data_IF_280364395003
#
_entry.id   IF_280364395003
#
_cell.length_a   1.000
_cell.length_b   1.000
_cell.length_c   1.000
_cell.angle_alpha   90.00
_cell.angle_beta   90.00
_cell.angle_gamma   90.00
#
_symmetry.space_group_name_H-M   'P 1'
#
loop_
_entity.id
_entity.type
_entity.pdbx_description
1 polymer ?
#
# COMPACT_ATOMS: atom_id res chain seq x y z
N UNK A 1 -29.64 23.37 -13.24
CA UNK A 1 -28.43 23.37 -12.87
C UNK A 1 -27.56 21.98 -13.18
N UNK A 2 -27.34 21.57 -13.43
CA UNK A 2 -26.86 19.97 -13.42
C UNK A 2 -26.20 19.97 -11.98
N UNK A 3 -26.41 18.34 -11.86
CA UNK A 3 -25.46 18.24 -10.50
C UNK A 3 -23.89 17.45 -11.11
N UNK A 4 -23.11 18.65 -10.61
CA UNK A 4 -21.68 17.89 -10.54
C UNK A 4 -21.67 16.38 -9.74
N UNK A 5 -21.85 15.82 -10.04
CA UNK A 5 -21.13 14.22 -9.36
C UNK A 5 -20.40 14.49 -9.35
N UNK A 6 -19.18 13.63 -7.95
CA UNK A 6 -17.73 14.09 -7.75
C UNK A 6 -17.77 12.90 -8.83
N UNK A 7 -16.67 13.46 -9.72
CA UNK A 7 -15.89 11.89 -10.27
C UNK A 7 -14.99 11.41 -9.61
N UNK A 8 -15.17 10.43 -8.84
CA UNK A 8 -14.49 9.61 -7.80
C UNK A 8 -13.39 9.22 -9.03
N UNK A 9 -11.97 10.05 -9.25
CA UNK A 9 -10.86 9.58 -9.39
C UNK A 9 -11.04 8.05 -8.64
N UNK A 10 -11.06 6.80 -9.94
CA UNK A 10 -11.39 5.60 -9.73
C UNK A 10 -9.67 5.30 -8.78
N UNK A 11 -9.42 5.20 -7.13
CA UNK A 11 -8.67 4.94 -6.78
C UNK A 11 -7.98 3.83 -7.17
N UNK A 12 -6.59 3.45 -7.06
CA UNK A 12 -6.32 2.67 -7.64
C UNK A 12 -6.18 1.39 -5.76
N UNK A 13 -6.28 -0.02 -5.67
CA UNK A 13 -5.79 -0.53 -4.95
C UNK A 13 -4.82 -1.69 -5.11
N UNK A 14 -4.04 -2.03 -3.89
CA UNK A 14 -3.05 -3.08 -3.83
C UNK A 14 -3.37 -3.78 -2.56
N UNK A 15 -3.10 -5.31 -2.59
CA UNK A 15 -3.25 -5.73 -1.51
C UNK A 15 -1.96 -5.85 -0.55
N UNK A 16 -1.62 -5.74 0.78
CA UNK A 16 -0.58 -5.87 1.61
C UNK A 16 -0.67 -6.69 2.88
N UNK A 17 0.29 -7.64 3.13
CA UNK A 17 -0.15 -8.14 4.04
C UNK A 17 0.98 -7.29 5.02
N UNK A 18 1.12 -6.80 6.27
CA UNK A 18 1.52 -6.77 7.39
C UNK A 18 1.70 -7.91 8.37
N UNK A 19 3.00 -8.29 8.81
CA UNK A 19 3.52 -9.53 9.55
C UNK A 19 4.29 -9.15 10.13
N UNK A 20 4.56 -10.34 11.62
CA UNK A 20 5.18 -10.21 12.59
C UNK A 20 6.36 -11.26 12.46
N UNK A 21 7.73 -11.10 11.76
CA UNK A 21 8.52 -12.08 11.67
C UNK A 21 9.76 -11.91 12.31
N UNK A 22 10.68 -13.09 12.64
CA UNK A 22 11.42 -13.19 13.96
C UNK A 22 12.65 -11.84 13.21
N UNK A 23 12.59 -11.60 11.98
CA UNK A 23 13.58 -10.00 12.33
C UNK A 23 12.80 -8.92 12.41
N UNK A 24 11.28 -8.61 12.77
CA UNK A 24 10.85 -8.01 12.86
C UNK A 24 9.11 -7.75 12.43
N UNK A 25 8.61 -6.56 12.06
CA UNK A 25 7.65 -6.16 11.56
C UNK A 25 7.59 -6.13 10.00
N UNK A 26 6.85 -7.11 8.89
CA UNK A 26 7.38 -6.88 7.86
C UNK A 26 5.93 -6.16 6.85
N UNK A 27 6.28 -5.84 5.64
CA UNK A 27 5.31 -5.64 4.94
C UNK A 27 5.54 -5.66 3.48
N UNK A 28 4.61 -6.82 3.18
CA UNK A 28 4.51 -7.34 1.43
C UNK A 28 3.38 -6.84 0.93
N UNK A 29 3.67 -6.18 -0.37
CA UNK A 29 2.85 -6.10 -1.65
C UNK A 29 2.28 -7.40 -2.73
N UNK A 30 0.88 -7.73 -2.81
CA UNK A 30 0.79 -9.09 -3.18
C UNK A 30 0.58 -8.97 -4.48
N UNK A 31 1.17 -9.35 -5.08
CA UNK A 31 1.34 -9.64 -7.10
C UNK A 31 1.41 -7.57 -7.19
N UNK A 32 2.29 -7.12 -6.87
CA UNK A 32 2.64 -5.87 -7.34
C UNK A 32 3.64 -5.86 -8.38
N UNK A 33 3.51 -5.77 -9.41
CA UNK A 33 4.46 -5.12 -10.59
C UNK A 33 5.77 -4.92 -10.21
N UNK A 34 6.17 -3.99 -9.33
CA UNK A 34 7.26 -3.27 -8.73
C UNK A 34 7.50 -3.96 -6.88
N UNK A 35 6.66 -4.30 -6.66
CA UNK A 35 6.75 -4.03 -4.93
C UNK A 35 6.86 -5.16 -4.40
N UNK A 36 6.18 -6.26 -4.84
CA UNK A 36 6.51 -7.87 -4.71
C UNK A 36 8.13 -8.41 -5.32
N UNK A 37 9.03 -7.60 -5.62
CA UNK A 37 9.93 -7.94 -6.45
C UNK A 37 9.90 -9.34 -7.34
N UNK A 38 10.96 -9.85 -8.52
CA UNK A 38 10.87 -10.53 -9.72
C UNK A 38 10.18 -12.04 -8.91
N UNK A 39 10.27 -12.26 -8.04
CA UNK A 39 10.07 -13.64 -7.85
C UNK A 39 8.53 -13.43 -6.51
N UNK A 40 8.03 -12.54 -6.46
CA UNK A 40 6.57 -12.16 -5.95
C UNK A 40 6.96 -12.53 -4.32
N UNK A 41 7.60 -12.44 -4.12
CA UNK A 41 8.11 -12.45 -2.68
C UNK A 41 8.97 -11.83 -1.31
N UNK A 42 8.72 -9.90 -2.03
CA UNK A 42 10.07 -9.07 -1.34
C UNK A 42 9.00 -8.36 0.01
N UNK A 43 10.03 -8.28 0.83
CA UNK A 43 9.79 -7.68 2.09
C UNK A 43 10.40 -6.49 2.56
N UNK A 44 9.52 -5.51 2.67
CA UNK A 44 10.23 -4.38 3.64
C UNK A 44 9.88 -4.17 4.95
N UNK A 45 10.90 -3.74 6.15
CA UNK A 45 10.60 -3.56 7.44
C UNK A 45 9.82 -2.20 7.57
N UNK A 46 9.11 -2.37 8.29
CA UNK A 46 8.05 -1.59 9.43
C UNK A 46 9.33 -1.14 10.52
N UNK A 47 9.70 0.21 10.07
CA UNK A 47 10.44 0.43 11.52
C UNK A 47 10.01 0.98 12.64
N UNK A 48 10.65 0.28 13.45
CA UNK A 48 9.55 0.93 14.99
C UNK A 48 9.61 2.26 15.59
N UNK A 49 8.16 2.79 16.00
CA UNK A 49 7.85 4.39 15.84
C UNK A 49 7.07 4.59 15.07
N UNK A 50 7.43 4.34 13.73
CA UNK A 50 7.02 4.73 12.16
C UNK A 50 5.51 4.51 11.82
N UNK A 51 4.71 4.98 11.81
CA UNK A 51 2.84 4.39 11.56
C UNK A 51 2.67 3.78 10.28
N UNK A 52 2.36 2.86 10.26
CA UNK A 52 2.09 1.79 8.83
C UNK A 52 1.07 2.85 7.96
N UNK A 53 0.82 3.53 8.17
CA UNK A 53 0.22 4.85 6.82
C UNK A 53 1.45 5.51 5.97
N UNK A 54 2.70 5.90 7.08
CA UNK A 54 3.77 6.77 6.42
C UNK A 54 4.25 5.73 5.92
N UNK A 55 5.03 4.72 5.90
CA UNK A 55 5.61 3.91 5.62
C UNK A 55 5.35 3.49 4.42
N UNK A 56 4.37 2.89 4.34
CA UNK A 56 3.39 2.08 3.17
C UNK A 56 3.45 3.27 1.93
N UNK A 57 2.78 4.73 2.70
CA UNK A 57 2.98 5.87 1.35
C UNK A 57 4.42 6.14 1.18
N UNK A 58 5.43 5.98 2.21
CA UNK A 58 6.69 6.40 1.45
C UNK A 58 7.19 5.31 0.66
N UNK A 59 7.22 3.96 0.46
CA UNK A 59 7.42 3.35 -0.20
C UNK A 59 6.86 3.29 -1.72
N UNK A 60 5.51 3.20 -1.33
CA UNK A 60 4.73 3.38 -2.62
C UNK A 60 5.29 4.73 -3.43
N UNK A 61 5.46 5.86 -2.70
CA UNK A 61 5.86 7.35 -3.77
C UNK A 61 7.21 7.18 -4.19
N UNK A 62 8.16 6.66 -3.27
CA UNK A 62 9.85 6.39 -3.74
C UNK A 62 10.08 5.22 -4.90
N UNK A 63 9.22 4.40 -5.09
CA UNK A 63 8.78 3.51 -5.87
C UNK A 63 8.08 4.08 -7.26
N UNK A 64 7.31 5.06 -6.99
CA UNK A 64 6.31 6.11 -8.32
C UNK A 64 5.81 4.99 -8.65
N UNK A 65 4.92 4.39 -7.37
CA UNK A 65 3.79 3.98 -7.40
C UNK A 65 2.37 4.60 -7.36
N UNK A 66 2.54 5.87 -6.59
CA UNK A 66 2.01 6.68 -5.57
C UNK A 66 1.94 7.74 -6.07
N UNK A 67 1.16 8.93 -6.13
CA UNK A 67 1.28 10.23 -5.98
C UNK A 67 0.92 10.45 -3.66
N UNK A 68 -0.28 9.62 -3.49
CA UNK A 68 -0.14 8.94 -2.06
C UNK A 68 -0.90 8.37 -1.75
N UNK A 69 -1.06 7.88 -0.14
CA UNK A 69 -2.00 6.99 -0.10
C UNK A 69 -3.39 7.65 0.58
N UNK A 70 -4.29 7.36 0.07
CA UNK A 70 -5.58 7.68 0.60
C UNK A 70 -6.23 6.89 1.98
N UNK A 71 -5.86 5.41 2.28
CA UNK A 71 -6.08 4.71 3.94
C UNK A 71 -5.92 3.62 3.38
N UNK A 72 -5.83 2.96 4.24
CA UNK A 72 -5.65 1.36 4.82
C UNK A 72 -7.15 0.90 5.59
N UNK A 73 -7.43 -0.15 4.60
CA UNK A 73 -8.52 -0.51 5.01
C UNK A 73 -8.12 -2.31 5.19
N UNK A 74 -8.57 -2.89 6.48
CA UNK A 74 -8.19 -3.89 6.83
C UNK A 74 -9.00 -4.74 6.34
N UNK A 75 -8.81 -5.97 5.67
CA UNK A 75 -9.27 -6.96 4.88
C UNK A 75 -9.54 -8.20 5.57
N UNK A 76 -8.53 -8.65 6.72
CA UNK A 76 -8.15 -10.19 7.06
C UNK A 76 -7.39 -9.68 8.34
N UNK A 77 -7.14 -10.01 9.22
CA UNK A 77 -6.77 -10.61 10.62
C UNK A 77 -6.67 -11.95 11.02
N UNK A 78 -5.20 -12.20 10.99
CA UNK A 78 -5.13 -14.13 11.63
C UNK A 78 -4.09 -13.57 12.19
N UNK A 79 -3.66 -14.21 13.26
CA UNK A 79 -2.62 -14.08 14.74
C UNK A 79 -1.65 -13.62 14.57
N UNK A 80 -1.02 -13.39 13.52
CA UNK A 80 0.47 -12.78 12.94
C UNK A 80 0.42 -12.05 12.16
N UNK A 81 -0.38 -11.60 11.45
CA UNK A 81 -0.58 -10.64 10.42
C UNK A 81 -2.27 -10.16 10.01
N UNK A 82 -1.93 -9.31 9.40
CA UNK A 82 -3.08 -8.15 9.39
C UNK A 82 -2.66 -8.03 7.72
N UNK A 83 -4.22 -8.50 6.95
CA UNK A 83 -4.03 -8.23 5.71
C UNK A 83 -4.83 -6.74 5.55
N UNK A 84 -3.88 -5.60 4.74
CA UNK A 84 -5.20 -4.49 4.12
C UNK A 84 -4.87 -4.50 2.63
N UNK A 85 -6.66 -3.36 2.19
CA UNK A 85 -6.29 -3.16 1.14
C UNK A 85 -5.94 -1.69 1.16
N UNK A 86 -4.89 -1.68 0.52
CA UNK A 86 -4.01 0.05 0.43
C UNK A 86 -4.93 0.68 -0.66
N UNK A 87 -5.78 1.75 -0.45
CA UNK A 87 -6.40 2.63 -1.43
C UNK A 87 -4.97 3.84 -1.99
N UNK A 88 -5.14 4.01 -2.99
CA UNK A 88 -3.52 5.18 -3.23
C UNK A 88 -4.17 5.88 -4.28
N UNK A 89 -4.09 7.02 -4.73
CA UNK A 89 -3.96 8.01 -6.06
C UNK A 89 -2.71 7.98 -6.51
N UNK A 90 -2.92 7.16 -8.11
CA UNK A 90 -1.56 6.73 -9.07
C UNK A 90 -0.74 8.39 -8.64
N UNK A 91 0.76 8.36 -9.21
CA UNK A 91 1.07 9.14 -9.63
C UNK A 91 1.04 9.37 -11.31
N UNK A 92 0.22 10.62 -11.37
CA UNK A 92 0.36 11.35 -12.56
C UNK A 92 1.47 11.35 -13.91
N UNK A 93 2.49 10.93 -14.37
CA UNK A 93 3.17 11.26 -14.89
C UNK A 93 2.67 11.75 -16.09
N UNK A 94 2.75 13.39 -16.44
CA UNK A 94 2.41 14.04 -17.92
C UNK A 94 3.86 13.48 -18.32
N UNK A 95 3.43 12.85 -20.16
CA UNK A 95 4.92 12.95 -20.36
C UNK A 95 4.93 14.30 -21.44
#
# INVERSE_FOLDING_TARGET
MSQFSDVQNPHESVMLIVAELDTGTGLHFCSHPVLSGANSNLWFPLPEGQSLHCAVEQLMIMNHVAHNVVRLDVFHKGDQHTDYKVIFNTEIRVC
#
